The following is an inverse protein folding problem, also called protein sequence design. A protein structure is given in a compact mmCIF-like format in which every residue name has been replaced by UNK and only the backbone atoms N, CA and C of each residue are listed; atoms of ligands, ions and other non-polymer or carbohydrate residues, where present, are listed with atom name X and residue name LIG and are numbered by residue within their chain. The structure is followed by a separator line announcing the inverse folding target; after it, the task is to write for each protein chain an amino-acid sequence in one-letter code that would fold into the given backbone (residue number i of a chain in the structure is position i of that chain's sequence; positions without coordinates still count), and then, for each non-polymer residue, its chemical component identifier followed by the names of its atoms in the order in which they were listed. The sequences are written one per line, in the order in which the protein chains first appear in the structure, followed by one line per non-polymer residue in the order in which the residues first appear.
data_IF_158517256815
#
_entry.id   IF_158517256815
#
_cell.length_a   1.000
_cell.length_b   1.000
_cell.length_c   1.000
_cell.angle_alpha   90.00
_cell.angle_beta   90.00
_cell.angle_gamma   90.00
#
_symmetry.space_group_name_H-M   'P 1'
#
loop_
_entity.id
_entity.type
_entity.pdbx_description
1 polymer ?
#
# COMPACT_ATOMS: atom_id res chain seq x y z
N UNK A 1 1.61 17.50 31.24
CA UNK A 1 0.87 18.01 30.21
C UNK A 1 1.99 17.54 28.71
N UNK A 2 1.52 16.80 28.00
CA UNK A 2 2.83 16.01 26.59
C UNK A 2 2.80 17.49 25.68
N UNK A 3 3.77 17.36 25.18
CA UNK A 3 4.01 18.55 24.02
C UNK A 3 3.29 17.83 23.03
N UNK A 4 2.06 17.36 22.77
CA UNK A 4 1.82 16.79 21.48
C UNK A 4 1.39 17.23 20.67
N UNK A 5 1.96 17.40 19.22
CA UNK A 5 1.91 17.87 18.05
C UNK A 5 1.17 17.21 16.88
N UNK A 6 1.00 17.92 15.97
CA UNK A 6 0.20 17.50 14.47
C UNK A 6 0.97 17.98 13.76
N UNK A 7 1.49 16.81 12.52
CA UNK A 7 1.87 17.06 11.28
C UNK A 7 1.44 18.25 10.55
N UNK A 8 2.73 18.76 9.74
CA UNK A 8 1.87 19.87 9.00
C UNK A 8 1.06 19.77 7.91
N UNK A 9 1.45 20.86 6.70
CA UNK A 9 0.62 20.42 5.60
C UNK A 9 1.37 19.50 4.88
N UNK A 10 0.82 18.50 3.89
CA UNK A 10 0.75 17.12 3.21
C UNK A 10 0.56 15.81 4.01
N UNK A 11 1.01 14.82 3.43
CA UNK A 11 0.60 13.28 3.73
C UNK A 11 2.24 12.88 3.79
N UNK A 12 2.21 12.27 5.09
CA UNK A 12 3.28 11.67 5.52
C UNK A 12 3.38 10.11 5.94
N UNK A 13 4.39 9.09 5.55
CA UNK A 13 4.28 7.86 5.26
C UNK A 13 5.55 7.81 6.19
N UNK A 14 5.80 6.29 7.02
CA UNK A 14 7.18 5.65 7.29
C UNK A 14 7.05 4.29 6.69
N UNK A 15 8.42 4.11 6.18
CA UNK A 15 8.33 2.59 6.00
C UNK A 15 8.79 1.74 7.09
N UNK A 16 7.82 0.84 7.74
CA UNK A 16 8.13 0.48 8.56
C UNK A 16 8.40 -1.76 8.92
N UNK A 17 9.95 -1.73 8.90
CA UNK A 17 10.68 -3.00 9.14
C UNK A 17 9.54 -4.15 9.96
N UNK A 18 9.71 -5.27 9.65
CA UNK A 18 9.03 -6.48 10.98
C UNK A 18 7.98 -6.20 10.39
N UNK A 19 6.63 -5.91 9.76
CA UNK A 19 5.38 -5.98 10.13
C UNK A 19 4.98 -7.33 11.27
N UNK A 20 5.52 -8.19 11.39
CA UNK A 20 5.19 -9.17 12.61
C UNK A 20 4.93 -8.51 13.97
N UNK A 21 6.26 -7.64 14.59
CA UNK A 21 5.98 -6.59 15.50
C UNK A 21 5.05 -5.60 15.75
N UNK A 22 4.90 -5.65 14.41
CA UNK A 22 3.96 -4.61 14.78
C UNK A 22 2.22 -5.36 15.17
N UNK A 23 2.50 -6.34 15.24
CA UNK A 23 1.00 -7.35 15.58
C UNK A 23 1.19 -7.63 17.04
N UNK A 24 2.16 -7.67 17.30
CA UNK A 24 2.61 -7.60 19.05
C UNK A 24 2.36 -6.26 19.56
N UNK A 25 1.98 -5.22 19.08
CA UNK A 25 2.10 -4.12 19.87
C UNK A 25 0.19 -3.99 19.87
N UNK A 26 -0.01 -5.03 19.76
CA UNK A 26 -1.56 -5.15 19.74
C UNK A 26 -1.86 -6.83 21.63
N UNK A 27 -0.68 -6.64 21.48
CA UNK A 27 -0.77 -7.62 22.70
C UNK A 27 -1.65 -9.50 22.17
N UNK A 28 -1.46 -9.74 20.92
CA UNK A 28 -1.84 -10.88 20.05
C UNK A 28 -0.71 -11.31 19.44
N UNK A 29 -0.74 -12.60 20.42
CA UNK A 29 0.43 -13.71 19.77
C UNK A 29 -0.09 -14.28 18.93
N UNK A 30 -0.11 -13.69 17.34
CA UNK A 30 0.13 -14.93 16.13
C UNK A 30 1.18 -15.70 16.34
N UNK A 31 0.91 -16.69 16.73
CA UNK A 31 2.01 -17.52 16.18
C UNK A 31 1.52 -18.65 14.70
N UNK A 32 1.94 -17.59 14.23
CA UNK A 32 1.76 -17.83 12.63
C UNK A 32 3.33 -17.93 11.97
N UNK A 33 4.27 -18.71 11.83
CA UNK A 33 5.64 -18.44 11.36
C UNK A 33 5.34 -18.66 9.89
N UNK A 34 5.94 -17.27 9.52
CA UNK A 34 5.68 -17.55 7.99
C UNK A 34 7.19 -17.10 7.57
N UNK A 35 8.60 -17.96 7.48
CA UNK A 35 9.45 -17.57 7.52
C UNK A 35 10.26 -16.41 7.14
N UNK A 36 11.81 -15.87 7.40
CA UNK A 36 12.37 -14.67 7.61
C UNK A 36 11.94 -13.75 6.06
N UNK A 37 10.67 -13.45 5.89
CA UNK A 37 10.20 -12.97 4.94
C UNK A 37 10.42 -11.36 5.79
N UNK A 38 11.15 -10.50 5.88
CA UNK A 38 10.94 -9.05 6.25
C UNK A 38 9.72 -8.34 5.35
N UNK A 39 8.12 -8.37 6.26
CA UNK A 39 7.09 -7.95 5.36
C UNK A 39 8.03 -6.19 5.68
N UNK A 40 7.81 -5.73 4.82
CA UNK A 40 7.78 -4.14 5.06
C UNK A 40 6.52 -3.52 4.51
N UNK A 41 5.91 -2.82 5.80
CA UNK A 41 4.66 -1.94 5.19
C UNK A 41 4.86 -0.53 5.89
N UNK A 42 4.01 0.26 5.00
CA UNK A 42 3.51 1.51 4.66
C UNK A 42 3.04 2.10 5.78
N UNK A 43 2.82 2.87 6.50
CA UNK A 43 2.11 3.39 7.32
C UNK A 43 1.99 5.10 7.54
N UNK A 44 0.76 5.80 7.71
CA UNK A 44 0.61 7.09 8.03
C UNK A 44 0.69 7.91 9.16
N UNK A 45 1.84 8.68 9.38
CA UNK A 45 2.41 9.55 10.27
C UNK A 45 1.11 10.60 10.34
N UNK A 46 0.79 10.46 11.71
CA UNK A 46 -0.44 11.94 12.43
C UNK A 46 -0.36 12.84 13.20
N UNK A 47 1.00 12.35 14.00
CA UNK A 47 1.32 13.21 14.98
C UNK A 47 3.07 12.38 15.84
N UNK A 48 3.29 13.42 17.00
CA UNK A 48 4.11 12.89 17.73
C UNK A 48 3.96 13.43 19.10
N UNK A 49 4.45 12.61 20.24
CA UNK A 49 3.92 13.77 21.30
C UNK A 49 5.46 12.77 22.83
N UNK A 50 4.92 13.18 23.36
CA UNK A 50 6.03 12.25 24.37
C UNK A 50 4.84 12.14 25.96
N UNK A 51 5.18 11.01 26.11
CA UNK A 51 4.29 10.49 27.54
C UNK A 51 5.27 9.72 28.65
N UNK A 52 4.85 10.01 29.55
CA UNK A 52 6.08 9.61 30.93
C UNK A 52 7.81 10.00 30.38
N UNK A 53 7.96 10.89 29.45
CA UNK A 53 9.39 11.37 29.35
C UNK A 53 9.73 10.55 27.74
N UNK A 54 8.79 9.22 27.51
CA UNK A 54 9.37 9.02 26.17
C UNK A 54 8.69 9.16 24.87
N UNK A 55 9.74 9.57 24.20
CA UNK A 55 9.03 10.78 22.90
C UNK A 55 8.16 9.50 21.72
N UNK A 56 6.97 9.52 21.18
CA UNK A 56 6.48 8.68 20.29
C UNK A 56 6.10 9.78 18.91
N UNK A 57 6.07 8.81 18.01
CA UNK A 57 5.01 8.79 16.94
C UNK A 57 3.80 8.15 16.98
N UNK A 58 2.52 9.23 16.76
CA UNK A 58 1.57 8.41 16.41
C UNK A 58 1.57 8.43 14.69
N UNK A 59 1.18 7.08 14.36
CA UNK A 59 0.83 6.56 13.31
C UNK A 59 -0.54 6.34 13.17
N UNK A 60 -1.36 6.08 11.64
CA UNK A 60 -2.37 5.38 11.37
C UNK A 60 -1.89 4.40 10.43
N UNK A 61 -2.20 2.73 11.27
CA UNK A 61 -2.41 1.59 9.96
C UNK A 61 -3.84 1.45 9.18
N UNK A 62 -3.38 0.59 8.29
CA UNK A 62 -4.49 0.37 7.05
C UNK A 62 -5.34 -0.74 7.44
N UNK A 63 -5.10 -1.28 8.63
CA UNK A 63 -6.07 -2.91 9.64
C UNK A 63 -7.45 -2.22 9.54
N UNK A 64 -7.76 -1.57 9.78
CA UNK A 64 -9.13 -1.19 10.38
C UNK A 64 -8.76 -0.55 11.86
N UNK A 65 -10.11 -0.02 12.44
CA UNK A 65 -10.35 0.29 13.54
C UNK A 65 -10.13 -0.42 14.87
N UNK A 66 -10.35 -1.42 14.67
CA UNK A 66 -10.85 -3.27 15.69
C UNK A 66 -9.08 -3.32 16.09
N UNK A 67 -7.82 -2.79 15.25
CA UNK A 67 -6.55 -2.92 15.46
C UNK A 67 -6.21 -1.59 16.32
N UNK A 68 -4.91 -1.85 16.74
CA UNK A 68 -4.48 -0.84 18.16
C UNK A 68 -5.38 -0.01 18.90
N UNK A 69 -4.39 1.28 18.69
CA UNK A 69 -5.55 2.38 19.38
C UNK A 69 -6.57 2.73 18.01
N UNK A 70 -7.79 1.77 17.71
CA UNK A 70 -9.03 2.49 17.01
C UNK A 70 -8.21 2.44 15.48
N UNK A 71 -6.96 2.34 15.02
CA UNK A 71 -6.76 1.76 13.93
C UNK A 71 -5.37 2.73 13.98
N UNK A 72 -5.18 3.62 14.98
CA UNK A 72 -3.95 3.78 15.32
C UNK A 72 -2.93 3.27 15.79
N UNK A 73 -1.38 3.92 16.04
CA UNK A 73 -0.83 3.12 17.09
C UNK A 73 0.58 4.13 17.49
N UNK A 74 1.59 3.89 18.58
CA UNK A 74 2.15 4.80 19.02
C UNK A 74 3.77 3.79 19.00
N UNK A 75 5.13 4.70 18.19
CA UNK A 75 5.75 3.82 18.39
C UNK A 75 7.22 4.44 18.92
N UNK A 76 8.21 4.07 18.88
CA UNK A 76 9.25 5.09 20.08
C UNK A 76 10.04 6.09 18.84
N UNK A 77 9.89 7.33 19.03
CA UNK A 77 10.65 8.29 18.30
C UNK A 77 11.92 8.80 18.73
N UNK A 78 13.17 8.71 17.60
CA UNK A 78 14.55 9.40 18.01
C UNK A 78 15.56 8.30 18.16
N UNK A 79 15.26 6.87 18.12
CA UNK A 79 15.98 5.67 17.85
C UNK A 79 15.55 4.77 16.63
N UNK A 80 14.68 4.99 15.81
CA UNK A 80 15.09 4.50 14.37
C UNK A 80 14.25 2.81 14.79
N UNK A 81 13.60 2.72 15.63
CA UNK A 81 12.82 1.79 16.22
C UNK A 81 11.89 1.18 14.94
N UNK A 82 12.43 -0.34 14.32
CA UNK A 82 11.51 -1.04 13.89
C UNK A 82 12.03 -0.62 12.25
N UNK A 83 13.12 0.47 11.84
CA UNK A 83 13.57 0.94 11.08
C UNK A 83 12.25 2.28 10.52
N UNK A 84 11.89 2.65 11.30
CA UNK A 84 10.51 3.90 10.97
C UNK A 84 11.19 4.85 10.46
N UNK A 85 12.55 5.29 11.41
CA UNK A 85 12.85 6.40 10.54
C UNK A 85 14.00 6.69 9.76
N UNK A 86 14.12 5.38 8.62
CA UNK A 86 15.24 5.07 7.91
C UNK A 86 14.67 5.59 6.53
N UNK A 87 13.21 5.57 6.25
CA UNK A 87 12.64 6.12 4.38
C UNK A 87 11.65 6.24 5.36
N UNK A 88 11.24 7.44 4.54
CA UNK A 88 9.80 8.40 4.73
C UNK A 88 10.00 9.29 3.62
N UNK A 89 8.62 9.37 3.22
CA UNK A 89 7.84 9.88 2.08
C UNK A 89 6.81 10.85 2.41
N UNK A 90 6.74 11.88 2.08
CA UNK A 90 5.81 13.33 1.66
C UNK A 90 5.61 13.60 0.92
N UNK A 91 4.39 14.02 0.52
CA UNK A 91 4.18 15.01 -0.25
C UNK A 91 2.99 15.94 0.03
N UNK A 92 3.11 17.55 -0.57
CA UNK A 92 2.07 18.37 -0.50
C UNK A 92 1.12 18.33 -2.06
N UNK A 93 -0.08 17.97 -1.89
CA UNK A 93 -0.97 17.78 -3.36
C UNK A 93 -1.23 19.30 -4.02
N UNK A 94 -0.78 19.45 -5.18
CA UNK A 94 -1.31 20.77 -5.89
C UNK A 94 -2.60 20.54 -5.50
N UNK A 95 -2.94 21.85 -5.41
CA UNK A 95 -4.56 22.81 -5.42
C UNK A 95 -4.85 22.71 -6.94
N UNK A 96 -5.86 21.85 -7.37
CA UNK A 96 -6.41 21.96 -8.33
C UNK A 96 -7.70 22.13 -8.18
N UNK A 97 -8.19 22.11 -7.08
CA UNK A 97 -9.46 21.94 -6.67
C UNK A 97 -9.91 23.16 -6.76
N UNK A 98 -9.33 24.51 -6.10
CA UNK A 98 -9.51 25.98 -6.65
C UNK A 98 -9.46 26.69 -7.83
N UNK A 99 -8.39 26.08 -8.77
CA UNK A 99 -8.67 26.69 -10.09
C UNK A 99 -8.79 25.74 -11.55
N UNK A 100 -10.10 24.64 -10.42
CA UNK A 100 -10.54 23.29 -11.64
C UNK A 100 -9.68 23.21 -12.72
N UNK A 101 -8.49 22.64 -12.25
CA UNK A 101 -7.22 21.74 -13.05
C UNK A 101 -7.81 20.75 -13.03
N UNK A 102 -9.10 20.04 -14.16
CA UNK A 102 -9.13 18.46 -14.19
C UNK A 102 -8.14 17.83 -14.57
N UNK A 103 -8.09 16.22 -14.61
CA UNK A 103 -7.49 15.23 -15.16
C UNK A 103 -8.26 14.79 -16.30
N UNK A 104 -8.43 15.49 -17.42
CA UNK A 104 -9.18 14.90 -18.37
C UNK A 104 -9.34 13.63 -18.82
N UNK A 105 -9.62 12.68 -18.49
CA UNK A 105 -9.45 10.89 -19.59
C UNK A 105 -9.70 11.29 -20.62
N UNK A 106 -8.39 11.69 -21.68
CA UNK A 106 -8.44 11.34 -23.07
C UNK A 106 -9.45 10.16 -23.41
N UNK A 107 -10.25 10.98 -24.71
CA UNK A 107 -11.34 9.71 -25.08
C UNK A 107 -10.60 8.48 -25.97
N UNK A 108 -9.24 8.52 -26.30
CA UNK A 108 -8.10 7.86 -26.91
C UNK A 108 -7.52 6.53 -26.55
N UNK A 109 -8.41 6.16 -25.66
CA UNK A 109 -8.00 4.66 -25.12
C UNK A 109 -8.92 3.71 -25.47
N UNK A 110 -8.30 3.93 -27.41
CA UNK A 110 -8.73 2.69 -28.11
C UNK A 110 -7.13 2.20 -28.00
N UNK A 111 -6.91 1.08 -28.17
CA UNK A 111 -7.36 -0.36 -28.31
C UNK A 111 -7.51 -1.37 -27.62
N UNK A 112 -8.31 -0.93 -26.58
CA UNK A 112 -9.07 -2.65 -25.41
C UNK A 112 -9.90 -3.34 -26.27
N UNK A 113 -10.42 -2.84 -27.29
CA UNK A 113 -11.47 -3.25 -28.22
C UNK A 113 -10.87 -4.27 -29.62
N UNK A 114 -9.61 -3.64 -30.10
CA UNK A 114 -8.97 -3.97 -31.04
C UNK A 114 -7.95 -5.10 -30.48
N UNK A 115 -7.39 -4.88 -29.02
CA UNK A 115 -6.75 -6.23 -28.63
C UNK A 115 -7.56 -7.62 -28.36
N UNK A 116 -8.96 -7.43 -28.08
CA UNK A 116 -9.99 -8.18 -27.94
C UNK A 116 -10.16 -8.75 -29.07
N UNK A 117 -10.28 -8.45 -30.26
CA UNK A 117 -10.37 -8.13 -31.85
C UNK A 117 -9.34 -9.64 -32.34
N UNK A 118 -8.44 -8.58 -32.04
CA UNK A 118 -6.94 -9.59 -32.46
C UNK A 118 -6.40 -10.89 -31.86
N UNK A 119 -7.30 -11.20 -30.59
CA UNK A 119 -7.22 -12.50 -30.10
C UNK A 119 -8.08 -13.23 -30.58
N UNK A 120 -8.93 -12.56 -30.54
CA UNK A 120 -10.22 -13.29 -31.11
C UNK A 120 -10.00 -13.96 -32.41
N UNK A 121 -9.59 -12.87 -33.44
CA UNK A 121 -9.32 -13.30 -34.51
C UNK A 121 -7.78 -14.37 -34.82
N UNK A 122 -6.62 -14.28 -33.57
CA UNK A 122 -6.04 -15.03 -33.98
C UNK A 122 -5.85 -16.48 -33.40
N UNK A 123 -7.19 -16.82 -32.14
CA UNK A 123 -7.45 -18.02 -31.75
C UNK A 123 -8.54 -18.73 -33.33
N UNK A 124 -9.47 -18.03 -34.03
CA UNK A 124 -9.28 -18.86 -35.19
C UNK A 124 -9.17 -19.49 -36.20
N UNK A 125 -7.89 -18.41 -36.06
CA UNK A 125 -6.90 -18.96 -37.12
C UNK A 125 -5.99 -20.33 -36.76
N UNK A 126 -6.11 -20.23 -35.92
CA UNK A 126 -4.66 -21.53 -34.94
C UNK A 126 -5.86 -22.77 -34.60
N UNK A 127 -7.37 -22.74 -34.34
CA UNK A 127 -7.98 -23.80 -34.64
C UNK A 127 -8.27 -24.28 -35.90
N UNK A 128 -8.11 -23.61 -36.80
CA UNK A 128 -8.23 -24.08 -38.71
C UNK A 128 -7.16 -25.23 -38.76
N UNK A 129 -5.94 -24.67 -38.07
CA UNK A 129 -4.47 -25.43 -38.67
C UNK A 129 -3.94 -26.63 -38.21
N UNK A 130 -5.38 -27.09 -36.95
CA UNK A 130 -5.33 -28.57 -36.34
C UNK A 130 -6.39 -29.28 -36.85
N UNK A 131 -7.33 -28.93 -37.88
CA UNK A 131 -7.88 -30.10 -38.08
C UNK A 131 -7.63 -31.17 -39.67
N UNK A 132 -6.31 -30.73 -40.09
CA UNK A 132 -5.40 -31.26 -41.01
C UNK A 132 -4.86 -32.43 -41.00
N UNK A 133 -4.79 -33.50 -39.98
CA UNK A 133 -3.87 -34.33 -39.75
C UNK A 133 -4.94 -35.51 -38.39
N UNK A 134 -6.43 -35.91 -38.72
CA UNK A 134 -7.00 -37.28 -38.71
C UNK A 134 -8.15 -37.30 -39.84
N UNK A 135 -7.54 -38.27 -40.64
CA UNK A 135 -8.18 -38.86 -41.40
C UNK A 135 -7.31 -40.40 -42.51
N UNK A 136 -7.41 -41.76 -41.47
CA UNK A 136 -7.02 -42.10 -42.61
C UNK A 136 -7.64 -43.62 -42.28
N UNK A 137 -8.39 -43.69 -43.06
CA UNK A 137 -10.04 -44.68 -43.52
C UNK A 137 -8.99 -46.14 -43.28
N UNK A 138 -10.05 -47.26 -43.23
CA UNK A 138 -10.33 -48.18 -42.64
C UNK A 138 -9.80 -49.24 -43.49
#
# INVERSE_FOLDING_TARGET
AGNDGGIGKGAYYLHVQHHSELHRLQGRNHQGQRGPGLANHHVSITGWGVENGVKYWRGRNSWGSYWGEGGDFRIVRGANYLNAEGNCSWAVPLDTWTKDIRNLTQPEDTPKQEMLQKNSSRLSVQRSARDSHQARPL
#
